data_IF_640169402078
#
_entry.id   IF_640169402078
#
_cell.length_a   1.000
_cell.length_b   1.000
_cell.length_c   1.000
_cell.angle_alpha   90.00
_cell.angle_beta   90.00
_cell.angle_gamma   90.00
#
_symmetry.space_group_name_H-M   'P 1'
#
loop_
_entity.id
_entity.type
_entity.pdbx_description
1 polymer ?
#
# COMPACT_ATOMS: atom_id res chain seq x y z
N UNK A 1 -39.96 48.16 -23.13
CA UNK A 1 -40.42 49.10 -21.84
C UNK A 1 -39.30 47.09 -21.39
N UNK A 2 -38.67 47.95 -20.74
CA UNK A 2 -37.64 46.92 -19.61
C UNK A 2 -37.69 46.86 -18.80
N UNK A 3 -38.33 45.85 -17.68
CA UNK A 3 -38.74 46.08 -16.61
C UNK A 3 -37.77 45.26 -15.49
N UNK A 4 -37.12 46.43 -14.90
CA UNK A 4 -35.88 46.10 -13.96
C UNK A 4 -36.76 45.16 -12.60
N UNK A 5 -36.81 43.77 -12.04
CA UNK A 5 -36.86 43.32 -11.65
C UNK A 5 -35.42 43.42 -10.30
N UNK A 6 -36.07 44.27 -9.29
CA UNK A 6 -35.22 44.64 -8.12
C UNK A 6 -34.69 43.02 -7.05
N UNK A 7 -33.77 42.37 -6.76
CA UNK A 7 -33.70 41.68 -6.02
C UNK A 7 -33.60 41.95 -4.32
N UNK A 8 -34.08 40.94 -3.27
CA UNK A 8 -34.05 41.46 -2.17
C UNK A 8 -32.93 41.20 -1.37
N UNK A 9 -32.18 41.83 -0.38
CA UNK A 9 -30.98 41.42 0.20
C UNK A 9 -31.23 40.46 1.21
N UNK A 10 -30.08 39.82 1.32
CA UNK A 10 -29.66 38.58 2.12
C UNK A 10 -30.36 39.00 3.60
N UNK A 11 -30.86 38.45 4.63
CA UNK A 11 -30.72 37.77 5.82
C UNK A 11 -29.40 37.21 6.47
N UNK A 12 -29.06 38.46 7.46
CA UNK A 12 -28.06 38.26 8.20
C UNK A 12 -28.38 37.03 8.92
N UNK A 13 -27.42 36.23 9.32
CA UNK A 13 -27.89 34.98 10.88
C UNK A 13 -27.14 35.49 11.88
N UNK A 14 -26.89 35.55 13.19
CA UNK A 14 -26.69 36.22 14.02
C UNK A 14 -25.26 35.25 14.73
N UNK A 15 -24.66 35.88 14.83
CA UNK A 15 -23.44 35.65 16.30
C UNK A 15 -23.66 34.44 17.43
N UNK A 16 -22.50 33.37 18.14
CA UNK A 16 -23.33 32.75 19.25
C UNK A 16 -23.08 33.82 20.30
N UNK A 17 -23.52 33.53 21.48
CA UNK A 17 -23.48 34.59 22.76
C UNK A 17 -22.00 34.16 23.50
N UNK A 18 -21.17 34.58 24.32
CA UNK A 18 -20.50 34.29 24.94
C UNK A 18 -20.39 33.76 26.32
N UNK A 19 -18.86 33.11 26.97
CA UNK A 19 -18.86 32.41 28.03
C UNK A 19 -18.59 32.39 29.40
N UNK A 20 -19.70 32.84 30.62
CA UNK A 20 -19.30 33.35 31.48
C UNK A 20 -18.46 32.65 32.47
N UNK A 21 -17.52 33.16 32.86
CA UNK A 21 -16.64 32.47 33.97
C UNK A 21 -17.39 33.43 35.14
N UNK A 22 -17.62 33.03 36.65
CA UNK A 22 -17.42 33.61 37.68
C UNK A 22 -16.97 32.06 38.45
N UNK A 23 -15.97 32.67 39.31
CA UNK A 23 -15.25 31.75 40.36
C UNK A 23 -16.07 32.56 41.86
N UNK A 24 -15.85 31.46 42.66
CA UNK A 24 -15.73 32.50 44.31
C UNK A 24 -16.52 32.08 44.84
N UNK A 25 -16.90 31.12 46.01
CA UNK A 25 -16.89 31.58 47.57
C UNK A 25 -18.70 31.66 48.01
N UNK A 26 -18.64 31.13 48.66
CA UNK A 26 -19.03 31.50 50.29
C UNK A 26 -19.64 29.64 51.06
N UNK A 27 -18.83 29.85 52.45
CA UNK A 27 -18.58 29.00 53.44
C UNK A 27 -19.56 28.31 54.30
N UNK A 28 -19.56 27.45 54.78
CA UNK A 28 -20.22 26.95 56.24
C UNK A 28 -20.57 25.09 56.20
N UNK A 29 -19.20 24.98 57.25
CA UNK A 29 -18.82 24.45 58.20
C UNK A 29 -19.92 23.27 58.47
N UNK A 30 -19.89 21.82 58.88
CA UNK A 30 -19.62 20.85 59.86
C UNK A 30 -19.57 19.18 59.82
N UNK A 31 -18.59 19.03 60.50
CA UNK A 31 -18.71 17.75 61.17
C UNK A 31 -18.79 16.48 60.67
N UNK A 32 -17.71 15.53 60.57
CA UNK A 32 -17.42 14.54 61.30
C UNK A 32 -18.32 13.10 61.69
N UNK A 33 -18.36 11.68 62.00
CA UNK A 33 -17.63 11.30 62.15
C UNK A 33 -17.72 9.70 61.19
N UNK A 34 -16.52 8.93 61.56
CA UNK A 34 -16.41 7.49 61.06
C UNK A 34 -16.46 6.11 62.04
N UNK A 35 -16.04 5.46 61.39
CA UNK A 35 -15.85 3.65 62.18
C UNK A 35 -16.74 2.48 62.62
N UNK A 36 -16.87 1.88 62.11
CA UNK A 36 -16.89 0.49 62.06
C UNK A 36 -17.64 -0.50 63.49
N UNK A 37 -17.88 -1.70 62.46
CA UNK A 37 -18.08 -2.88 63.20
C UNK A 37 -17.43 -4.04 62.46
N UNK A 38 -16.74 -4.62 62.73
CA UNK A 38 -16.05 -6.35 62.03
C UNK A 38 -16.28 -7.38 63.33
N UNK A 39 -16.57 -8.76 62.91
CA UNK A 39 -16.31 -9.88 63.82
C UNK A 39 -17.51 -10.97 62.64
N UNK A 40 -16.58 -11.85 62.21
CA UNK A 40 -15.48 -13.35 62.40
C UNK A 40 -16.17 -14.45 63.77
N UNK A 41 -16.06 -15.30 62.68
CA UNK A 41 -15.53 -16.62 63.24
C UNK A 41 -15.67 -17.40 61.61
N UNK A 42 -14.19 -17.83 61.75
CA UNK A 42 -13.83 -19.49 62.08
C UNK A 42 -14.27 -20.79 61.46
N UNK A 43 -14.01 -21.21 60.74
CA UNK A 43 -12.44 -22.18 60.91
C UNK A 43 -12.53 -23.52 59.65
N UNK A 44 -11.60 -24.12 59.33
CA UNK A 44 -10.56 -25.38 58.97
C UNK A 44 -10.28 -25.72 57.89
N UNK A 45 -9.10 -25.96 57.76
CA UNK A 45 -8.00 -26.24 57.12
C UNK A 45 -8.09 -27.90 57.08
N UNK A 46 -7.31 -28.64 56.04
CA UNK A 46 -7.03 -29.68 55.83
C UNK A 46 -6.26 -29.96 54.53
N UNK A 47 -5.02 -30.56 54.17
CA UNK A 47 -4.17 -31.04 52.93
C UNK A 47 -4.86 -32.08 51.85
N UNK A 48 -4.81 -32.32 50.78
CA UNK A 48 -3.86 -33.21 50.60
C UNK A 48 -2.90 -33.07 49.06
N UNK A 49 -1.91 -33.50 48.82
CA UNK A 49 -1.18 -33.73 47.64
C UNK A 49 -1.00 -34.66 46.79
N UNK A 50 -0.79 -34.21 45.39
CA UNK A 50 -0.13 -35.25 44.97
C UNK A 50 -0.28 -35.41 42.91
N UNK A 51 0.33 -34.95 41.92
CA UNK A 51 0.67 -36.18 40.77
C UNK A 51 -0.55 -35.61 39.36
N UNK A 52 0.69 -34.92 38.60
CA UNK A 52 0.08 -34.47 36.92
C UNK A 52 -0.17 -36.06 35.96
N UNK A 53 0.07 -36.32 34.84
CA UNK A 53 0.64 -35.50 34.15
C UNK A 53 0.08 -34.77 32.59
N UNK A 54 0.90 -33.99 31.96
CA UNK A 54 1.12 -34.19 30.52
C UNK A 54 0.03 -33.31 29.59
N UNK A 55 0.30 -32.31 29.04
CA UNK A 55 1.39 -31.82 28.15
C UNK A 55 0.44 -31.40 26.52
N UNK A 56 0.21 -30.13 26.37
CA UNK A 56 0.38 -29.58 24.46
C UNK A 56 0.35 -28.15 24.86
N UNK A 57 2.06 -27.99 24.74
CA UNK A 57 2.50 -27.39 23.35
C UNK A 57 1.54 -25.90 22.52
N UNK A 58 1.91 -25.02 23.20
CA UNK A 58 1.84 -23.84 22.42
C UNK A 58 2.82 -23.04 21.84
N UNK A 59 2.40 -23.11 20.97
CA UNK A 59 4.38 -22.57 20.47
C UNK A 59 4.57 -20.89 19.95
N UNK A 60 5.27 -20.84 21.29
CA UNK A 60 6.23 -20.01 21.18
C UNK A 60 6.40 -18.43 20.52
N UNK A 61 6.04 -17.26 21.20
CA UNK A 61 6.46 -15.96 21.23
C UNK A 61 8.06 -16.31 21.01
N UNK A 62 8.72 -15.95 19.49
CA UNK A 62 9.92 -15.81 19.09
C UNK A 62 10.26 -14.15 19.20
N UNK A 63 11.10 -13.68 20.37
CA UNK A 63 11.29 -12.89 20.32
C UNK A 63 13.07 -13.11 20.49
N UNK A 64 13.43 -13.00 19.75
CA UNK A 64 15.38 -12.87 19.81
C UNK A 64 16.37 -12.24 18.65
N UNK A 65 16.62 -11.53 18.64
CA UNK A 65 18.16 -10.67 17.91
C UNK A 65 18.34 -11.00 15.85
N UNK A 66 18.60 -9.98 15.59
CA UNK A 66 19.36 -8.52 15.99
C UNK A 66 19.93 -8.25 14.37
N UNK A 67 19.18 -6.97 14.42
CA UNK A 67 19.62 -6.15 13.00
C UNK A 67 19.60 -4.42 13.53
N UNK A 68 20.63 -4.49 14.18
CA UNK A 68 20.84 -3.14 14.61
C UNK A 68 21.03 -1.81 13.57
N UNK A 69 19.67 -1.69 12.86
CA UNK A 69 19.90 -0.44 11.99
C UNK A 69 19.62 0.88 13.18
N UNK A 70 20.84 0.94 13.02
CA UNK A 70 21.05 2.84 14.53
C UNK A 70 19.93 3.49 13.97
N UNK A 71 19.04 3.98 14.80
CA UNK A 71 18.39 5.50 14.21
C UNK A 71 19.13 6.58 13.80
N UNK A 72 18.80 6.60 12.14
CA UNK A 72 19.48 7.68 11.37
C UNK A 72 18.62 7.22 9.40
N UNK A 73 18.73 8.30 9.04
CA UNK A 73 18.96 8.49 7.95
C UNK A 73 19.58 7.17 7.01
N UNK A 74 19.47 6.63 6.36
CA UNK A 74 20.22 5.83 5.31
C UNK A 74 21.25 6.55 4.74
N UNK A 75 22.16 6.29 4.71
CA UNK A 75 22.67 6.62 2.99
C UNK A 75 23.29 6.72 1.73
N UNK A 76 23.39 7.74 0.99
CA UNK A 76 23.65 6.86 -0.27
C UNK A 76 24.63 6.30 -0.50
N UNK A 77 24.87 4.57 -1.05
CA UNK A 77 26.15 4.70 -1.15
C UNK A 77 26.42 2.94 -0.05
N UNK A 78 25.44 3.14 0.80
CA UNK A 78 25.73 2.09 2.14
C UNK A 78 24.84 0.76 1.94
N UNK A 79 25.86 -0.46 2.78
CA UNK A 79 25.31 -1.37 1.78
C UNK A 79 24.53 -2.27 2.94
N UNK A 80 23.55 -2.34 3.14
CA UNK A 80 22.31 -2.58 4.07
C UNK A 80 22.51 -4.60 4.28
N UNK A 81 22.40 -5.41 5.01
CA UNK A 81 22.50 -6.71 5.34
C UNK A 81 20.84 -6.83 5.05
N UNK A 82 20.08 -7.23 3.96
CA UNK A 82 18.71 -7.26 3.40
C UNK A 82 17.82 -8.67 4.22
N UNK A 83 18.64 -9.07 4.93
CA UNK A 83 18.52 -9.97 6.28
C UNK A 83 17.96 -9.71 7.63
N UNK A 84 16.59 -10.02 7.56
CA UNK A 84 16.45 -9.12 9.15
C UNK A 84 15.66 -7.81 8.81
N UNK A 85 16.27 -6.72 7.78
CA UNK A 85 16.54 -5.37 7.88
C UNK A 85 14.81 -5.16 7.10
N UNK A 86 14.19 -3.89 8.44
CA UNK A 86 12.97 -3.45 8.26
C UNK A 86 11.85 -4.80 8.74
N UNK A 87 12.07 -5.95 8.89
CA UNK A 87 11.48 -7.03 9.25
C UNK A 87 10.54 -7.40 8.07
N UNK A 88 9.62 -8.07 8.74
CA UNK A 88 8.56 -8.85 7.87
C UNK A 88 7.14 -7.52 7.60
N UNK A 89 6.73 -7.04 6.40
CA UNK A 89 6.01 -6.38 5.83
C UNK A 89 4.83 -6.79 4.99
N UNK A 90 3.62 -6.74 4.97
CA UNK A 90 2.49 -7.51 4.39
C UNK A 90 2.64 -6.94 2.79
N UNK A 91 1.93 -7.78 1.41
CA UNK A 91 1.29 -7.00 0.18
C UNK A 91 0.38 -6.49 0.90
N UNK A 92 -0.20 -5.69 -0.34
CA UNK A 92 -1.57 -5.09 -0.35
C UNK A 92 -2.87 -6.48 -0.38
N UNK A 93 -2.02 -7.75 -1.10
CA UNK A 93 -3.16 -8.89 -1.06
C UNK A 93 -2.80 -9.51 0.02
N UNK A 94 -2.34 -9.59 0.81
CA UNK A 94 -1.86 -10.12 2.15
C UNK A 94 -0.50 -11.40 2.31
N UNK A 95 -0.08 -11.14 1.26
CA UNK A 95 1.59 -11.90 1.31
C UNK A 95 2.45 -11.19 2.23
N UNK A 96 3.35 -11.94 3.49
CA UNK A 96 4.01 -11.52 4.04
C UNK A 96 5.35 -11.51 3.29
N UNK A 97 6.27 -10.71 2.64
CA UNK A 97 7.52 -10.58 2.38
C UNK A 97 8.73 -9.69 3.11
N UNK A 98 9.60 -9.83 3.22
CA UNK A 98 10.95 -9.69 3.88
C UNK A 98 11.57 -8.43 2.32
N UNK A 99 12.72 -7.56 2.93
CA UNK A 99 13.55 -6.85 1.71
C UNK A 99 14.12 -7.67 1.13
N UNK A 100 14.62 -8.63 1.34
CA UNK A 100 15.52 -9.74 0.92
C UNK A 100 14.16 -10.64 -0.09
N UNK A 101 13.46 -11.00 0.25
CA UNK A 101 11.88 -11.57 -0.80
C UNK A 101 12.29 -10.70 -1.76
N UNK A 102 11.95 -9.11 -1.68
CA UNK A 102 11.34 -8.61 -2.53
C UNK A 102 12.79 -8.22 -3.63
N UNK A 103 13.98 -8.03 -3.17
CA UNK A 103 15.48 -8.03 -3.87
C UNK A 103 15.51 -9.07 -4.89
N UNK A 104 15.58 -10.61 -4.14
CA UNK A 104 15.87 -12.13 -4.96
C UNK A 104 14.34 -12.06 -5.66
N UNK A 105 13.37 -11.66 -6.36
CA UNK A 105 12.52 -11.31 -7.08
C UNK A 105 12.90 -10.33 -7.83
N UNK A 106 13.64 -9.57 -7.69
CA UNK A 106 14.23 -8.15 -8.55
C UNK A 106 14.85 -8.71 -9.33
N UNK A 107 15.47 -8.34 -10.82
CA UNK A 107 16.04 -8.26 -11.48
C UNK A 107 17.64 -7.59 -11.24
N UNK A 108 17.85 -5.82 -11.02
CA UNK A 108 18.90 -5.59 -11.09
C UNK A 108 18.47 -4.16 -9.22
N UNK A 109 17.37 -4.93 -9.01
CA UNK A 109 17.23 -4.09 -7.74
C UNK A 109 15.49 -3.92 -7.36
N UNK A 110 15.41 -2.70 -6.33
CA UNK A 110 13.77 -2.58 -6.14
C UNK A 110 14.10 -0.90 -5.77
N UNK A 111 12.72 -0.32 -6.35
CA UNK A 111 12.44 0.90 -6.07
C UNK A 111 11.13 1.18 -5.13
N UNK A 112 11.51 1.65 -3.57
CA UNK A 112 10.71 2.04 -2.87
C UNK A 112 10.39 3.26 -2.78
N UNK A 113 8.74 3.80 -3.79
CA UNK A 113 8.43 4.68 -3.02
C UNK A 113 7.72 5.06 -2.06
N UNK A 114 7.89 5.53 -0.81
CA UNK A 114 7.08 5.64 0.48
C UNK A 114 5.87 7.09 0.39
N UNK A 115 5.05 7.03 0.63
CA UNK A 115 3.36 7.82 1.12
C UNK A 115 2.90 7.88 2.09
N UNK A 116 2.26 9.42 2.79
CA UNK A 116 1.89 8.71 4.59
C UNK A 116 0.40 8.52 4.19
N UNK A 117 -0.26 8.43 3.01
CA UNK A 117 -1.53 8.08 3.16
C UNK A 117 -2.43 7.70 1.48
N UNK A 118 -3.00 6.26 1.25
CA UNK A 118 -3.41 5.79 0.48
C UNK A 118 -4.57 7.20 -0.21
N UNK A 119 -5.28 7.21 -1.53
CA UNK A 119 -6.10 7.50 -1.84
C UNK A 119 -6.57 9.00 -1.62
N UNK A 120 -5.07 9.68 -0.86
CA UNK A 120 -5.00 11.50 -0.51
C UNK A 120 -4.62 11.95 -2.21
N UNK A 121 -4.92 12.94 -2.41
CA UNK A 121 -3.91 13.55 -3.50
C UNK A 121 -3.25 13.71 -4.37
N UNK A 122 -1.81 14.36 -3.05
CA UNK A 122 -0.65 14.44 -3.21
C UNK A 122 0.03 12.97 -3.51
N UNK A 123 -0.71 11.72 -2.85
CA UNK A 123 -0.24 9.92 -2.54
C UNK A 123 -0.66 9.47 -4.14
N UNK A 124 -1.67 9.93 -4.42
CA UNK A 124 -2.48 9.52 -6.23
C UNK A 124 -1.46 10.02 -7.17
N UNK A 125 -1.34 11.10 -7.00
CA UNK A 125 -0.38 11.98 -7.90
C UNK A 125 1.12 11.22 -8.18
N UNK A 126 1.58 10.86 -6.76
CA UNK A 126 2.90 10.29 -7.31
C UNK A 126 2.64 8.82 -7.73
N UNK A 127 1.77 7.57 -7.06
CA UNK A 127 1.33 6.42 -7.21
C UNK A 127 1.10 6.34 -9.30
N UNK A 128 0.39 7.19 -9.54
CA UNK A 128 -0.05 7.37 -11.07
C UNK A 128 1.37 7.58 -11.61
N UNK A 129 2.09 8.89 -11.41
CA UNK A 129 3.58 8.73 -11.88
C UNK A 129 4.50 7.61 -11.81
N UNK A 130 4.57 6.96 -11.28
CA UNK A 130 5.56 5.70 -11.05
C UNK A 130 4.32 4.63 -11.87
N UNK A 131 3.12 4.29 -11.91
CA UNK A 131 2.25 3.69 -12.83
C UNK A 131 2.50 4.02 -14.75
N UNK A 132 2.47 4.91 -14.69
CA UNK A 132 2.66 6.10 -15.84
C UNK A 132 4.33 5.67 -16.59
N UNK A 133 5.16 5.21 -15.97
CA UNK A 133 6.61 5.04 -15.80
C UNK A 133 7.03 3.77 -15.56
N UNK A 134 5.97 3.31 -15.52
CA UNK A 134 6.42 1.95 -14.76
C UNK A 134 7.42 0.88 -15.80
N UNK A 135 6.45 0.87 -17.30
CA UNK A 135 7.68 0.49 -17.92
C UNK A 135 9.05 0.39 -17.91
N UNK A 136 9.74 1.55 -18.67
CA UNK A 136 10.95 2.09 -18.05
C UNK A 136 11.79 1.88 -17.21
N UNK A 137 10.81 2.05 -15.79
CA UNK A 137 11.62 1.00 -14.59
C UNK A 137 11.80 -0.12 -15.26
N UNK A 138 11.22 -0.53 -15.57
CA UNK A 138 11.05 -2.54 -15.61
C UNK A 138 11.32 -2.86 -16.32
N UNK A 139 11.82 -2.40 -17.92
CA UNK A 139 13.07 -2.19 -18.51
C UNK A 139 14.62 -1.88 -18.13
N UNK A 140 14.76 -1.34 -17.32
CA UNK A 140 15.98 -1.20 -16.53
C UNK A 140 15.82 -2.31 -15.15
N UNK A 141 15.23 -3.51 -15.41
CA UNK A 141 15.20 -4.61 -14.69
C UNK A 141 15.03 -4.16 -13.06
N UNK A 142 14.32 -2.92 -12.83
CA UNK A 142 13.91 -2.51 -11.15
C UNK A 142 12.60 -2.81 -10.86
N UNK A 143 12.36 -3.41 -10.03
CA UNK A 143 10.57 -3.42 -9.61
C UNK A 143 10.11 -2.63 -8.53
N UNK A 144 9.40 -1.90 -8.72
CA UNK A 144 8.49 -0.84 -8.02
C UNK A 144 7.63 -1.36 -7.04
N UNK A 145 7.90 -0.81 -5.98
CA UNK A 145 6.90 -0.97 -4.80
C UNK A 145 6.52 0.08 -4.17
N UNK A 146 5.11 0.62 -4.36
CA UNK A 146 4.62 1.78 -3.07
C UNK A 146 5.02 1.19 -1.44
N UNK A 147 5.00 2.46 -0.92
CA UNK A 147 4.87 1.63 0.86
C UNK A 147 4.54 2.66 2.03
N UNK A 148 3.64 2.30 2.88
CA UNK A 148 3.21 2.97 3.75
C UNK A 148 2.67 1.94 4.93
N UNK A 149 1.91 3.18 5.75
CA UNK A 149 1.82 2.45 7.05
C UNK A 149 0.21 1.85 6.65
N UNK A 150 -0.85 2.44 5.94
CA UNK A 150 -1.90 1.67 5.69
C UNK A 150 -2.40 0.09 5.59
N UNK A 151 -3.62 0.04 5.89
CA UNK A 151 -3.79 -1.30 6.15
C UNK A 151 -3.72 -2.31 4.61
N UNK A 152 -3.57 -3.56 4.39
CA UNK A 152 -4.10 -4.29 3.14
C UNK A 152 -4.88 -3.72 2.44
N UNK A 153 -6.16 -3.58 2.97
CA UNK A 153 -7.69 -2.90 2.80
C UNK A 153 -7.62 -1.97 2.05
N UNK A 154 -6.95 -1.12 2.45
CA UNK A 154 -7.02 0.64 1.94
C UNK A 154 -5.72 0.46 0.69
N UNK A 155 -4.77 -0.26 0.76
CA UNK A 155 -4.17 -0.29 -0.02
C UNK A 155 -4.53 -0.88 -1.58
N UNK A 156 -5.48 -2.28 -1.03
CA UNK A 156 -6.21 -2.68 -2.42
C UNK A 156 -7.03 -2.11 -2.85
N UNK A 157 -7.94 -1.60 -1.89
CA UNK A 157 -8.81 -0.53 -2.92
C UNK A 157 -8.15 0.62 -3.51
N UNK A 158 -6.48 1.35 -3.08
CA UNK A 158 -6.27 1.98 -3.46
C UNK A 158 -5.57 1.86 -5.12
N UNK A 159 -5.16 0.28 -5.16
CA UNK A 159 -4.07 -0.17 -5.99
C UNK A 159 -5.47 -0.57 -7.60
N UNK A 160 -6.86 -0.72 -7.04
CA UNK A 160 -7.63 -1.02 -7.81
C UNK A 160 -8.33 0.06 -8.43
N UNK A 161 -8.56 1.34 -8.21
CA UNK A 161 -8.87 2.71 -8.20
C UNK A 161 -7.97 3.12 -9.13
N UNK A 162 -6.95 3.37 -8.43
CA UNK A 162 -5.33 3.79 -9.91
C UNK A 162 -5.30 2.94 -10.53
N UNK A 163 -5.94 1.38 -10.51
CA UNK A 163 -5.15 0.10 -11.79
C UNK A 163 -3.82 0.30 -11.69
N UNK A 164 -2.54 0.39 -10.67
CA UNK A 164 -1.59 0.32 -10.53
C UNK A 164 -1.03 -1.20 -10.75
N UNK A 165 -0.15 -0.98 -11.61
CA UNK A 165 0.29 -2.41 -12.12
C UNK A 165 2.06 -2.89 -11.04
N UNK A 166 1.48 -2.31 -9.98
CA UNK A 166 2.81 -3.17 -9.05
C UNK A 166 1.95 -3.35 -7.50
N UNK A 167 2.92 -3.99 -6.83
CA UNK A 167 2.46 -4.44 -5.60
C UNK A 167 2.39 -3.29 -4.76
N UNK A 168 1.71 -2.92 -3.29
CA UNK A 168 1.74 -2.18 -2.51
C UNK A 168 1.96 -2.51 -0.88
N UNK A 169 2.94 -2.28 -0.73
CA UNK A 169 3.37 -3.09 1.22
C UNK A 169 2.87 -2.07 2.38
N UNK A 170 2.29 -2.75 2.67
CA UNK A 170 1.92 -2.81 4.24
C UNK A 170 2.77 -2.71 5.27
N UNK A 171 2.99 -1.50 6.00
CA UNK A 171 4.01 -1.40 6.82
C UNK A 171 3.42 -1.02 8.44
N UNK A 172 1.98 -1.37 8.77
CA UNK A 172 1.31 -0.82 10.02
C UNK A 172 2.25 -0.91 11.63
N UNK A 173 3.37 -1.43 11.25
CA UNK A 173 4.60 -1.50 12.31
C UNK A 173 5.58 -0.28 11.89
N UNK A 174 5.61 0.48 10.95
CA UNK A 174 6.65 1.11 10.88
C UNK A 174 7.93 0.50 10.76
N UNK A 175 8.23 -0.56 10.61
CA UNK A 175 9.56 -1.50 10.34
C UNK A 175 10.50 -0.86 9.78
N UNK A 176 9.99 -1.25 8.31
CA UNK A 176 11.12 -1.25 7.42
C UNK A 176 10.84 0.46 6.93
N UNK A 177 9.49 0.92 7.12
CA UNK A 177 10.04 2.31 6.71
C UNK A 177 11.04 3.17 8.03
N UNK A 178 10.84 3.27 9.07
CA UNK A 178 11.81 3.06 10.01
C UNK A 178 13.45 3.00 9.36
N UNK A 179 13.61 1.94 9.43
CA UNK A 179 14.75 1.01 9.04
C UNK A 179 15.75 1.82 7.42
N UNK A 180 14.45 2.52 6.69
CA UNK A 180 15.29 2.84 5.37
C UNK A 180 15.00 4.61 5.52
N UNK A 181 14.98 5.34 6.96
CA UNK A 181 14.79 6.50 7.32
C UNK A 181 13.78 7.21 7.08
N UNK A 182 12.90 6.81 6.27
CA UNK A 182 11.25 7.31 6.01
C UNK A 182 10.18 7.59 6.62
N UNK A 183 10.47 7.49 8.17
CA UNK A 183 9.76 7.54 9.08
C UNK A 183 9.73 9.06 9.81
N UNK A 184 8.20 9.37 9.68
CA UNK A 184 7.92 11.03 9.85
C UNK A 184 8.49 11.21 11.00
N UNK A 185 8.91 12.25 11.77
CA UNK A 185 9.52 13.04 12.99
C UNK A 185 8.38 12.82 14.01
N UNK A 186 8.23 12.55 14.92
CA UNK A 186 7.42 12.78 16.64
C UNK A 186 6.64 11.11 16.66
N UNK A 187 5.69 11.44 17.49
CA UNK A 187 4.96 10.46 17.76
C UNK A 187 4.25 9.74 16.63
N UNK A 188 4.36 8.29 16.53
CA UNK A 188 2.99 7.72 15.32
C UNK A 188 3.81 6.99 14.68
N UNK A 189 3.18 6.20 13.62
CA UNK A 189 3.69 5.38 12.78
C UNK A 189 3.07 5.97 11.33
N UNK A 190 3.69 7.36 10.99
CA UNK A 190 3.30 8.11 9.99
C UNK A 190 4.53 7.92 8.92
N UNK A 191 4.32 8.07 7.77
CA UNK A 191 5.48 8.34 6.79
C UNK A 191 5.55 9.30 6.30
N UNK A 192 6.96 10.05 5.65
CA UNK A 192 7.15 10.43 5.18
C UNK A 192 7.22 10.16 3.62
N UNK A 193 6.66 11.57 2.36
CA UNK A 193 6.66 10.86 1.25
C UNK A 193 8.54 10.85 0.74
N UNK A 194 8.69 9.87 0.04
CA UNK A 194 10.11 9.81 -0.78
C UNK A 194 10.51 8.56 -1.47
N UNK A 195 11.29 8.37 -2.12
CA UNK A 195 11.82 6.99 -2.95
C UNK A 195 13.30 6.76 -2.18
N UNK A 196 13.49 5.27 -2.10
CA UNK A 196 14.63 4.34 -1.87
C UNK A 196 14.86 3.44 -2.84
N UNK A 197 16.26 3.57 -4.07
CA UNK A 197 16.66 2.47 -4.91
C UNK A 197 17.60 1.54 -3.93
N UNK A 198 17.11 -0.04 -4.27
CA UNK A 198 18.19 -0.51 -3.12
C UNK A 198 18.36 -1.81 -4.48
N UNK A 199 19.67 -1.55 -5.03
CA UNK A 199 20.30 -2.72 -5.44
C UNK A 199 20.25 -4.02 -4.76
N UNK A 200 20.78 -5.19 -6.37
CA UNK A 200 20.72 -6.37 -5.45
C UNK A 200 21.37 -7.09 -4.59
N UNK A 201 22.30 -6.23 -4.53
CA UNK A 201 23.37 -6.53 -3.68
C UNK A 201 23.27 -6.23 -2.33
N UNK A 202 22.09 -5.23 -2.05
CA UNK A 202 21.69 -4.22 -1.00
C UNK A 202 22.54 -3.07 -0.44
N UNK A 203 22.76 -2.18 -1.87
CA UNK A 203 23.48 -1.38 -1.47
C UNK A 203 22.13 -0.19 -2.05
N UNK A 204 22.54 1.22 -1.18
CA UNK A 204 21.35 2.27 -1.29
C UNK A 204 21.75 3.16 -2.60
N UNK A 205 20.80 3.11 -3.89
CA UNK A 205 21.53 3.81 -4.94
C UNK A 205 20.82 5.05 -4.82
N UNK A 206 19.70 5.32 -4.04
CA UNK A 206 19.16 6.32 -4.57
C UNK A 206 18.55 6.73 -3.33
N UNK A 207 18.33 7.80 -1.81
CA UNK A 207 17.83 8.11 -1.07
C UNK A 207 16.99 9.70 -1.18
N UNK A 208 15.97 9.83 -1.38
CA UNK A 208 15.25 11.15 -1.81
C UNK A 208 13.51 11.55 -1.35
N UNK A 209 14.11 12.54 -0.48
CA UNK A 209 12.37 12.88 0.52
C UNK A 209 11.70 14.06 0.03
N UNK A 210 11.04 14.10 -1.31
CA UNK A 210 10.51 14.74 -1.97
C UNK A 210 9.52 14.79 -2.25
N UNK A 211 8.84 15.49 -2.92
CA UNK A 211 7.26 15.74 -3.64
C UNK A 211 7.39 14.74 -4.81
N UNK A 212 6.22 14.43 -4.75
CA UNK A 212 5.46 13.63 -6.31
C UNK A 212 6.66 13.19 -7.24
N UNK A 213 6.53 15.09 -8.32
CA UNK A 213 7.34 14.52 -9.78
C UNK A 213 9.07 13.98 -8.86
N UNK A 214 9.44 14.62 -7.85
CA UNK A 214 11.20 14.96 -7.81
C UNK A 214 11.31 13.46 -7.47
N UNK A 215 9.86 12.72 -6.72
CA UNK A 215 10.65 10.97 -6.12
C UNK A 215 10.54 10.42 -7.50
N UNK A 216 10.06 10.69 -8.57
CA UNK A 216 10.28 10.07 -10.04
C UNK A 216 11.54 10.25 -10.48
N UNK A 217 11.62 11.67 -10.69
CA UNK A 217 12.93 12.57 -11.37
C UNK A 217 13.88 11.66 -11.03
N UNK A 218 14.52 11.32 -9.61
CA UNK A 218 15.45 10.88 -9.18
C UNK A 218 15.54 9.52 -9.45
N UNK A 219 14.56 8.94 -9.77
CA UNK A 219 14.78 7.25 -9.79
C UNK A 219 15.04 7.11 -11.88
N UNK A 220 14.43 8.40 -12.64
CA UNK A 220 14.64 7.88 -13.79
C UNK A 220 16.19 8.89 -13.83
N UNK A 221 16.64 9.76 -13.01
CA UNK A 221 18.03 10.10 -13.19
C UNK A 221 19.07 8.51 -12.33
N UNK A 222 18.49 7.96 -12.23
CA UNK A 222 19.56 6.76 -11.65
C UNK A 222 19.86 6.22 -12.62
N UNK A 223 18.64 5.54 -13.64
CA UNK A 223 18.78 4.15 -14.32
C UNK A 223 19.44 5.12 -15.21
N UNK A 224 19.14 6.24 -15.98
CA UNK A 224 19.96 7.35 -16.77
C UNK A 224 21.65 6.67 -16.63
N UNK A 225 22.03 7.16 -15.46
CA UNK A 225 23.33 7.36 -15.01
C UNK A 225 23.78 5.49 -15.32
N UNK A 226 22.61 4.56 -14.64
CA UNK A 226 23.23 3.14 -15.19
C UNK A 226 23.59 2.22 -16.71
N UNK A 227 22.59 3.33 -17.06
CA UNK A 227 22.43 2.89 -18.52
C UNK A 227 23.81 3.62 -19.10
N UNK A 228 24.30 4.54 -18.65
CA UNK A 228 25.31 5.37 -19.00
C UNK A 228 26.89 3.93 -19.01
N UNK A 229 27.02 3.75 -17.30
CA UNK A 229 28.22 2.26 -17.16
C UNK A 229 28.30 1.34 -17.35
N UNK A 230 27.05 0.56 -18.00
CA UNK A 230 26.71 -0.65 -18.75
C UNK A 230 27.25 -0.83 -20.09
N UNK A 231 27.46 0.45 -21.19
CA UNK A 231 27.91 1.22 -22.29
C UNK A 231 29.03 0.86 -22.38
N UNK A 232 30.16 0.87 -21.23
CA UNK A 232 31.63 0.69 -21.69
C UNK A 232 32.42 -0.72 -21.48
N UNK A 233 32.16 -1.72 -22.48
CA UNK A 233 32.09 -2.68 -22.34
C UNK A 233 32.20 -3.41 -23.73
N UNK A 234 33.14 -3.79 -24.95
CA UNK A 234 33.44 -4.25 -26.17
C UNK A 234 31.86 -4.90 -26.72
N UNK A 235 31.29 -4.50 -27.35
CA UNK A 235 30.76 -4.59 -28.53
C UNK A 235 31.88 -5.53 -29.34
N UNK A 236 31.76 -6.87 -29.36
CA UNK A 236 32.27 -7.70 -30.49
C UNK A 236 32.36 -7.58 -32.08
N UNK A 237 33.78 -7.10 -32.95
CA UNK A 237 33.37 -7.35 -33.96
C UNK A 237 32.86 -8.32 -34.91
N UNK A 238 32.45 -8.36 -35.74
CA UNK A 238 31.68 -9.15 -36.73
C UNK A 238 31.22 -8.41 -38.15
N UNK A 239 31.64 -7.54 -38.56
CA UNK A 239 31.78 -7.25 -40.12
C UNK A 239 32.40 -8.16 -40.79
N UNK A 240 31.08 -8.73 -41.86
CA UNK A 240 31.32 -9.44 -43.29
C UNK A 240 31.97 -10.20 -43.86
N UNK A 241 31.32 -11.64 -44.25
CA UNK A 241 31.46 -12.32 -45.72
C UNK A 241 30.17 -12.46 -46.66
N UNK A 242 29.92 -11.95 -47.12
CA UNK A 242 28.76 -12.19 -48.41
C UNK A 242 29.75 -13.35 -49.15
N UNK A 243 28.70 -14.36 -49.34
CA UNK A 243 28.72 -15.04 -50.79
C UNK A 243 27.46 -15.67 -51.34
N UNK A 244 26.69 -15.02 -52.36
CA UNK A 244 25.44 -15.40 -53.10
C UNK A 244 26.04 -15.87 -54.45
N UNK A 245 25.66 -16.85 -54.96
CA UNK A 245 24.94 -16.66 -56.29
C UNK A 245 23.94 -17.27 -56.60
N UNK A 246 22.88 -16.38 -57.33
CA UNK A 246 22.21 -16.00 -58.64
C UNK A 246 21.34 -17.52 -59.25
N UNK A 247 19.63 -17.06 -59.33
CA UNK A 247 19.35 -17.28 -60.34
C UNK A 247 17.79 -16.81 -60.23
N UNK A 248 17.45 -15.02 -60.82
CA UNK A 248 17.61 -14.80 -62.37
C UNK A 248 15.82 -15.32 -62.59
N UNK A 249 15.24 -14.34 -63.19
CA UNK A 249 15.02 -13.05 -63.92
C UNK A 249 13.52 -13.24 -64.41
N UNK A 250 13.06 -11.68 -64.83
CA UNK A 250 11.79 -11.46 -65.59
C UNK A 250 10.66 -11.42 -65.04
N UNK A 251 9.84 -10.27 -64.93
CA UNK A 251 10.27 -8.70 -65.48
C UNK A 251 8.92 -7.58 -65.65
N UNK A 252 8.89 -6.50 -65.01
CA UNK A 252 8.18 -5.69 -65.59
C UNK A 252 6.39 -5.57 -65.30
N UNK A 253 6.21 -4.79 -65.20
CA UNK A 253 5.97 -3.10 -65.30
C UNK A 253 4.74 -2.23 -64.63
N UNK A 254 4.77 -1.15 -64.22
CA UNK A 254 4.34 -0.12 -63.91
C UNK A 254 2.32 -0.39 -63.37
N UNK A 255 2.39 1.43 -62.94
CA UNK A 255 0.91 2.09 -62.96
C UNK A 255 -0.03 1.55 -61.67
N UNK A 256 -0.46 1.76 -60.70
CA UNK A 256 -2.17 2.69 -60.44
C UNK A 256 -2.78 3.50 -61.36
N UNK A 257 -3.89 3.41 -61.07
CA UNK A 257 -4.85 3.56 -60.28
C UNK A 257 -6.43 3.31 -60.22
N UNK A 258 -6.83 2.98 -58.91
CA UNK A 258 -8.58 2.87 -58.87
C UNK A 258 -8.92 2.50 -59.78
N UNK A 259 -10.26 1.90 -58.25
CA UNK A 259 -11.54 1.76 -58.56
C UNK A 259 -12.17 1.58 -57.74
N UNK A 260 -13.30 2.00 -57.30
CA UNK A 260 -14.30 1.78 -56.47
C UNK A 260 -15.35 0.71 -56.37
N UNK A 261 -15.95 0.17 -55.05
CA UNK A 261 -17.61 -0.29 -54.45
C UNK A 261 -17.57 -1.59 -55.57
N UNK A 262 -17.96 -2.24 -54.44
CA UNK A 262 -19.31 -3.00 -55.12
C UNK A 262 -19.22 -4.15 -53.23
N UNK A 263 -19.94 -3.64 -52.62
CA UNK A 263 -21.39 -4.61 -52.35
C UNK A 263 -21.59 -5.88 -52.03
N UNK A 264 -21.66 -6.34 -50.70
CA UNK A 264 -23.31 -6.84 -49.63
C UNK A 264 -22.50 -7.86 -48.61
N UNK A 265 -23.46 -8.00 -47.76
CA UNK A 265 -24.16 -7.87 -47.30
C UNK A 265 -24.20 -7.49 -45.87
N UNK A 266 -25.50 -6.63 -45.40
CA UNK A 266 -26.02 -6.73 -43.89
C UNK A 266 -26.77 -7.73 -43.55
N UNK A 267 -26.59 -8.06 -42.04
CA UNK A 267 -27.65 -8.81 -41.44
C UNK A 267 -26.76 -9.23 -40.08
N UNK A 268 -26.92 -9.31 -38.77
CA UNK A 268 -28.69 -8.76 -38.32
C UNK A 268 -27.82 -7.85 -36.85
N UNK A 269 -28.77 -6.98 -36.31
CA UNK A 269 -29.02 -6.58 -34.90
C UNK A 269 -29.54 -7.33 -34.05
N UNK A 270 -28.51 -7.74 -32.90
CA UNK A 270 -29.82 -8.82 -31.88
C UNK A 270 -30.27 -7.32 -31.21
N UNK A 271 -31.71 -7.96 -31.11
CA UNK A 271 -32.52 -7.53 -30.27
C UNK A 271 -32.53 -7.55 -28.65
N UNK A 272 -33.46 -6.54 -28.25
CA UNK A 272 -34.14 -6.00 -27.05
C UNK A 272 -34.68 -7.15 -26.07
N UNK A 273 -34.07 -8.21 -25.76
CA UNK A 273 -35.15 -9.37 -25.30
C UNK A 273 -33.70 -10.36 -24.65
N UNK A 274 -32.62 -9.50 -24.39
CA UNK A 274 -31.75 -10.19 -23.21
C UNK A 274 -31.07 -9.03 -22.42
N UNK A 275 -32.29 -8.42 -21.74
CA UNK A 275 -32.21 -6.95 -20.98
C UNK A 275 -32.44 -7.76 -20.04
N UNK A 276 -33.21 -8.53 -19.70
CA UNK A 276 -34.63 -9.24 -18.25
C UNK A 276 -34.00 -10.72 -17.72
N UNK A 277 -32.53 -10.32 -17.69
CA UNK A 277 -32.37 -11.33 -15.64
C UNK A 277 -31.48 -10.98 -14.81
N UNK A 278 -31.80 -9.95 -14.34
CA UNK A 278 -30.94 -9.13 -13.22
C UNK A 278 -31.54 -8.50 -12.63
N UNK A 279 -32.41 -8.66 -12.03
CA UNK A 279 -33.69 -8.26 -11.26
C UNK A 279 -34.24 -9.33 -10.38
N UNK A 280 -33.59 -9.82 -9.51
CA UNK A 280 -34.66 -10.65 -8.15
C UNK A 280 -33.06 -11.56 -7.33
N UNK A 281 -32.44 -10.74 -6.77
CA UNK A 281 -31.16 -11.20 -6.02
C UNK A 281 -30.77 -10.33 -4.79
N UNK A 282 -31.78 -9.13 -4.56
CA UNK A 282 -31.02 -8.08 -3.40
C UNK A 282 -32.41 -8.58 -2.31
N UNK A 283 -33.01 -9.53 -1.75
CA UNK A 283 -33.81 -9.89 -0.02
C UNK A 283 -33.57 -11.39 -0.07
N UNK A 284 -33.52 -11.53 1.62
CA UNK A 284 -33.05 -12.59 2.08
C UNK A 284 -31.56 -12.99 2.52
N UNK A 285 -30.85 -12.24 3.18
CA UNK A 285 -29.76 -12.51 3.64
C UNK A 285 -29.75 -11.98 5.25
N UNK A 286 -30.60 -12.09 5.45
CA UNK A 286 -31.09 -11.46 6.91
C UNK A 286 -31.78 -12.13 7.68
N UNK A 287 -31.25 -13.86 7.88
CA UNK A 287 -31.66 -14.81 8.74
C UNK A 287 -31.30 -15.96 8.95
N UNK A 288 -29.70 -15.93 9.64
CA UNK A 288 -29.07 -17.66 9.50
C UNK A 288 -27.65 -17.39 10.37
N UNK A 289 -28.37 -16.65 12.03
CA UNK A 289 -27.59 -16.51 12.97
C UNK A 289 -28.02 -16.60 14.25
N UNK A 290 -29.49 -17.32 14.37
CA UNK A 290 -30.39 -17.42 15.87
C UNK A 290 -30.88 -18.79 15.19
N UNK A 291 -30.43 -20.18 15.38
CA UNK A 291 -30.89 -21.30 15.37
C UNK A 291 -29.87 -22.47 15.95
N UNK A 292 -28.41 -21.95 16.63
CA UNK A 292 -27.70 -22.51 17.24
C UNK A 292 -27.48 -22.38 18.94
N UNK A 293 -28.95 -21.83 19.17
CA UNK A 293 -28.45 -21.67 21.04
C UNK A 293 -29.66 -22.38 21.48
N UNK A 294 -30.29 -23.28 21.22
CA UNK A 294 -31.33 -24.16 21.52
C UNK A 294 -31.94 -25.40 21.28
N UNK A 295 -30.28 -26.79 21.07
CA UNK A 295 -30.90 -27.36 21.71
C UNK A 295 -29.60 -27.91 22.27
N UNK A 296 -29.31 -27.45 23.78
CA UNK A 296 -27.99 -28.44 24.01
C UNK A 296 -28.53 -27.90 25.89
N UNK A 297 -29.83 -28.20 26.24
CA UNK A 297 -30.10 -28.65 27.36
C UNK A 297 -31.31 -29.59 27.48
N UNK A 298 -30.85 -31.06 27.58
CA UNK A 298 -30.87 -31.75 28.34
C UNK A 298 -30.43 -33.20 28.54
N UNK A 299 -29.97 -32.99 29.69
CA UNK A 299 -29.22 -34.51 30.63
C UNK A 299 -29.73 -35.67 30.40
N UNK A 300 -29.20 -37.33 30.53
CA UNK A 300 -29.88 -37.63 31.36
C UNK A 300 -28.66 -37.70 32.36
#
# INVERSE_FOLDING_TARGET
MVELRKRPPPKETATPPPNAKRGGGSTSTVKKLAEKAKGAVSSKKSDDTSSGPTAVEAPAKANGHGGTSAKGKIAVGESIDPDGFGGTVQTHDGTSVTLKDLLDKSGKGVVLFTYPRASTPGCTTQACLFRDNYAAITEASLSVFGLSTDSPKANTTFATKQKLPYQLLCDPGATLTEAIGMKKPGPGKSTTRGVVVIDKQGVVRVWEQAGPAKTLDAVLEYIKTQGAEETGGPAATGAATAENPAVAEDNTELANPDTKMDEVPLIKTPSKEEQEAATTAAEVGETAAKIDAAVGELKP
#
